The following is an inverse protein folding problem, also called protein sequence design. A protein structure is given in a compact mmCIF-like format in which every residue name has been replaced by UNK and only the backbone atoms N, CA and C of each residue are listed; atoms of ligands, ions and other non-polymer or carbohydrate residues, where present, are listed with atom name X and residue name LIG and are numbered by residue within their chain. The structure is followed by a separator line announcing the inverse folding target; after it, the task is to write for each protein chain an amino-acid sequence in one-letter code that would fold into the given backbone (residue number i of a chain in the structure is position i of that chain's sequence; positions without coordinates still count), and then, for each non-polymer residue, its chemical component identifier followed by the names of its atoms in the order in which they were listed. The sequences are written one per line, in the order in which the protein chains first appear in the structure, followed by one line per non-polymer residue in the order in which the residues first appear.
data_IF_175873909422
#
_entry.id   IF_175873909422
#
_cell.length_a   1.000
_cell.length_b   1.000
_cell.length_c   1.000
_cell.angle_alpha   90.00
_cell.angle_beta   90.00
_cell.angle_gamma   90.00
#
_symmetry.space_group_name_H-M   'P 1'
#
loop_
_entity.id
_entity.type
_entity.pdbx_description
1 polymer ?
#
# COMPACT_ATOMS: atom_id res chain seq x y z
N UNK A 1 -12.17 7.13 -2.41
CA UNK A 1 -10.87 7.02 -1.68
C UNK A 1 -10.27 8.08 -0.63
N UNK A 2 -9.85 8.95 -1.26
CA UNK A 2 -8.45 9.76 -0.66
C UNK A 2 -8.73 10.53 0.80
N UNK A 3 -10.20 10.59 0.68
CA UNK A 3 -10.82 11.26 2.11
C UNK A 3 -10.93 10.09 3.02
N UNK A 4 -11.25 8.68 2.89
CA UNK A 4 -11.38 7.99 4.10
C UNK A 4 -9.78 8.02 4.67
N UNK A 5 -8.70 7.74 3.72
CA UNK A 5 -7.15 7.25 4.04
C UNK A 5 -7.13 8.38 4.90
N UNK A 6 -7.19 10.09 4.43
CA UNK A 6 -6.73 11.04 5.24
C UNK A 6 -7.38 11.23 6.50
N UNK A 7 -8.71 11.01 6.71
CA UNK A 7 -9.28 10.33 7.80
C UNK A 7 -8.43 9.70 9.20
N UNK A 8 -8.11 8.78 8.70
CA UNK A 8 -7.84 7.00 9.21
C UNK A 8 -6.18 7.54 9.93
N UNK A 9 -5.65 8.37 9.02
CA UNK A 9 -3.82 8.82 9.22
C UNK A 9 -3.77 9.57 10.45
N UNK A 10 -4.89 10.46 10.80
CA UNK A 10 -5.43 11.15 12.30
C UNK A 10 -4.61 10.56 13.70
N UNK A 11 -5.22 9.02 13.63
CA UNK A 11 -5.26 8.18 14.95
C UNK A 11 -3.84 7.44 14.25
N UNK A 12 -2.53 7.73 13.78
CA UNK A 12 -1.60 7.32 13.27
C UNK A 12 -0.01 7.79 14.21
N UNK A 13 -0.34 8.97 14.67
CA UNK A 13 0.60 9.83 15.42
C UNK A 13 1.90 9.77 16.56
N UNK A 14 1.79 7.66 16.83
CA UNK A 14 2.84 7.44 17.17
C UNK A 14 3.36 6.44 17.19
N UNK A 15 3.50 6.05 15.37
CA UNK A 15 4.05 4.90 14.71
C UNK A 15 5.02 5.34 14.16
N UNK A 16 6.36 4.99 13.65
CA UNK A 16 7.24 4.95 12.82
C UNK A 16 6.71 5.03 11.63
N UNK A 17 6.06 3.87 11.15
CA UNK A 17 5.48 3.81 10.19
C UNK A 17 3.94 3.29 9.88
N UNK A 18 3.38 2.96 8.81
CA UNK A 18 1.82 2.58 8.65
C UNK A 18 2.26 1.53 7.54
N UNK A 19 0.61 0.61 7.25
CA UNK A 19 0.63 0.04 6.16
C UNK A 19 -1.02 0.30 5.36
N UNK A 20 -1.04 0.76 4.24
CA UNK A 20 -1.87 1.09 3.61
C UNK A 20 -2.43 0.51 3.02
N UNK A 21 -3.38 -0.47 3.44
CA UNK A 21 -4.17 -1.77 2.50
C UNK A 21 -5.67 -1.41 1.84
N UNK A 22 -5.24 -2.10 1.18
CA UNK A 22 -6.96 -1.84 0.36
C UNK A 22 -7.75 -3.31 0.28
N UNK A 23 -8.91 -2.72 0.91
CA UNK A 23 -9.52 -4.03 1.34
C UNK A 23 -10.27 -4.92 0.66
N UNK A 24 -10.29 -4.47 -0.53
CA UNK A 24 -10.66 -5.69 -1.57
C UNK A 24 -9.38 -6.71 -2.55
N UNK A 25 -7.91 -6.50 -1.41
CA UNK A 25 -6.93 -7.07 -1.88
C UNK A 25 -6.54 -8.45 -0.64
N UNK A 26 -7.79 -9.15 -0.37
CA UNK A 26 -7.79 -10.08 0.62
C UNK A 26 -6.46 -11.27 0.50
N UNK A 27 -5.84 -11.99 -0.51
CA UNK A 27 -5.05 -12.58 -0.79
C UNK A 27 -3.94 -12.48 -1.09
N UNK A 28 -3.18 -11.06 -0.76
CA UNK A 28 -1.83 -10.82 -0.70
C UNK A 28 -0.86 -11.73 0.51
N UNK A 29 -0.25 -12.04 0.51
CA UNK A 29 0.78 -13.22 1.58
C UNK A 29 1.56 -12.54 2.57
N UNK A 30 1.05 -13.62 3.97
CA UNK A 30 1.78 -12.34 4.74
C UNK A 30 3.16 -12.66 4.53
N UNK A 31 3.81 -13.46 4.03
CA UNK A 31 5.61 -13.31 3.75
C UNK A 31 5.72 -12.05 3.19
N UNK A 32 4.87 -11.53 2.31
CA UNK A 32 4.81 -10.22 1.51
C UNK A 32 4.96 -9.16 2.83
N UNK A 33 4.07 -9.27 3.12
CA UNK A 33 3.87 -7.94 4.39
C UNK A 33 5.47 -8.19 5.38
N UNK A 34 5.76 -9.33 5.39
CA UNK A 34 6.79 -9.25 6.66
C UNK A 34 8.48 -8.86 5.73
N UNK A 35 7.73 -8.91 4.34
CA UNK A 35 9.47 -8.75 3.56
C UNK A 35 8.98 -7.10 3.43
N UNK A 36 8.03 -7.08 3.34
CA UNK A 36 7.68 -4.83 3.06
C UNK A 36 8.28 -4.22 4.87
N UNK A 37 8.15 -5.45 5.78
CA UNK A 37 8.24 -4.53 7.15
C UNK A 37 9.69 -4.64 7.49
N UNK A 38 10.39 -5.60 6.90
CA UNK A 38 11.93 -5.53 7.27
C UNK A 38 12.82 -5.01 6.46
N UNK A 39 11.82 -4.61 5.40
CA UNK A 39 12.63 -2.72 4.36
C UNK A 39 12.07 -1.19 5.22
N UNK A 40 11.22 -1.53 5.85
CA UNK A 40 9.90 -0.69 6.33
C UNK A 40 11.66 0.70 7.33
N UNK A 41 10.97 1.77 7.03
CA UNK A 41 12.01 3.03 7.69
C UNK A 41 10.98 3.96 7.41
N UNK A 42 11.21 5.20 8.65
CA UNK A 42 10.53 6.73 9.14
C UNK A 42 10.48 7.65 7.47
N UNK A 43 11.51 7.53 7.02
CA UNK A 43 11.53 8.14 5.71
C UNK A 43 10.96 7.29 4.32
N UNK A 44 11.03 6.71 4.48
CA UNK A 44 10.76 6.03 2.94
C UNK A 44 9.29 5.88 2.65
N UNK A 45 9.09 5.44 1.75
CA UNK A 45 8.19 4.84 1.15
C UNK A 45 8.23 3.29 0.58
N UNK A 46 7.34 2.23 1.18
CA UNK A 46 7.96 0.61 0.55
C UNK A 46 6.69 0.82 -0.16
N UNK A 47 7.04 -0.30 -1.46
CA UNK A 47 5.97 -0.92 -1.92
C UNK A 47 6.77 -2.39 -2.45
N UNK A 48 5.61 -3.59 -2.70
CA UNK A 48 6.35 -4.70 -3.12
C UNK A 48 5.86 -4.26 -4.72
N UNK A 49 6.73 -5.21 -5.71
CA UNK A 49 6.93 -4.87 -7.02
C UNK A 49 7.06 -6.57 -7.65
N UNK A 50 5.90 -6.93 -8.41
CA UNK A 50 5.75 -8.14 -9.15
C UNK A 50 6.08 -7.92 -10.56
N UNK A 51 7.11 -8.79 -10.98
CA UNK A 51 7.00 -8.80 -12.60
C UNK A 51 7.49 -6.95 -12.84
N UNK A 52 7.61 -6.03 -12.52
CA UNK A 52 8.29 -4.57 -13.19
C UNK A 52 6.78 -3.86 -12.62
N UNK A 53 5.82 -4.12 -11.87
CA UNK A 53 4.67 -3.86 -11.71
C UNK A 53 4.47 -3.28 -10.18
N UNK A 54 4.44 -2.16 -9.94
CA UNK A 54 4.27 -2.21 -8.23
C UNK A 54 2.58 -2.19 -7.44
N UNK A 55 2.84 -3.05 -7.14
CA UNK A 55 1.34 -3.48 -6.30
C UNK A 55 1.35 -2.95 -4.83
N UNK A 56 0.23 -3.26 -3.99
CA UNK A 56 0.02 -3.14 -2.62
C UNK A 56 0.58 -4.29 -1.90
N UNK A 57 0.43 -4.06 -0.67
CA UNK A 57 0.13 -2.60 0.34
C UNK A 57 1.54 -1.75 -0.15
N UNK A 58 1.14 -0.67 0.57
CA UNK A 58 2.33 -0.17 0.62
C UNK A 58 2.44 0.04 2.30
N UNK A 59 3.60 0.77 2.43
CA UNK A 59 4.13 1.20 3.94
C UNK A 59 4.75 2.80 3.45
N UNK A 60 4.24 3.92 4.22
CA UNK A 60 4.43 4.76 4.57
C UNK A 60 5.07 5.11 5.69
N UNK A 61 6.51 5.61 5.53
CA UNK A 61 7.07 6.11 6.72
C UNK A 61 6.33 7.16 7.54
N UNK A 62 6.78 7.45 8.70
CA UNK A 62 6.10 8.61 9.58
C UNK A 62 6.52 10.17 8.65
N UNK A 63 7.75 10.22 8.26
CA UNK A 63 8.07 11.23 7.42
C UNK A 63 6.71 12.10 6.71
N UNK A 64 5.84 10.64 5.82
CA UNK A 64 5.16 10.83 5.02
C UNK A 64 3.59 11.23 5.51
N UNK A 65 3.29 10.71 6.72
CA UNK A 65 1.80 11.02 7.57
C UNK A 65 1.26 12.37 7.34
N UNK A 66 2.04 13.35 6.78
CA UNK A 66 1.83 14.70 6.86
C UNK A 66 0.73 15.28 5.51
N UNK A 67 1.65 13.66 4.46
CA UNK A 67 1.10 14.03 2.99
C UNK A 67 -0.44 13.20 2.96
N UNK A 68 -0.53 11.99 3.83
CA UNK A 68 -1.15 11.39 3.77
C UNK A 68 -2.57 11.70 4.36
N UNK A 69 -2.80 12.81 5.37
CA UNK A 69 -3.16 13.48 6.20
C UNK A 69 -4.37 14.65 5.63
N UNK A 70 -3.46 15.23 4.42
CA UNK A 70 -3.89 16.01 3.30
C UNK A 70 -5.00 16.08 2.06
N UNK A 71 -4.48 14.55 2.04
CA UNK A 71 -5.54 13.90 0.93
C UNK A 71 -7.00 14.33 0.96
N UNK A 72 -7.13 14.59 -0.45
CA UNK A 72 -8.96 15.09 -0.56
C UNK A 72 -9.67 14.38 -1.67
N UNK A 73 -10.64 14.43 -1.90
CA UNK A 73 -11.46 13.73 -2.82
C UNK A 73 -10.93 12.16 -3.19
N UNK A 74 -10.81 11.89 -4.56
CA UNK A 74 -10.60 10.60 -4.65
C UNK A 74 -8.73 10.46 -5.11
N UNK A 75 -8.18 11.60 -4.61
CA UNK A 75 -6.47 11.21 -4.81
C UNK A 75 -6.33 10.12 -3.71
N UNK A 76 -6.08 9.14 -3.75
CA UNK A 76 -5.61 8.08 -2.82
C UNK A 76 -4.13 8.26 -2.97
N UNK A 77 -3.68 7.69 -1.99
CA UNK A 77 -2.11 7.20 -1.98
C UNK A 77 -1.32 7.21 -3.15
N UNK A 78 -1.37 6.98 -4.17
CA UNK A 78 -0.70 7.30 -5.61
C UNK A 78 -0.59 8.49 -5.43
N UNK A 79 -0.91 10.00 -5.21
CA UNK A 79 -0.76 10.79 -5.38
C UNK A 79 0.52 10.95 -4.45
N UNK A 80 0.75 10.61 -2.67
CA UNK A 80 1.92 10.65 -2.07
C UNK A 80 2.85 10.17 -2.91
N UNK A 81 2.87 8.95 -3.29
CA UNK A 81 3.65 8.28 -4.39
C UNK A 81 4.78 9.05 -5.33
N UNK A 82 3.52 9.85 -6.04
CA UNK A 82 4.28 10.79 -7.36
C UNK A 82 5.23 11.58 -6.59
N UNK A 83 4.61 12.22 -5.42
CA UNK A 83 5.32 13.62 -5.06
C UNK A 83 6.71 13.03 -4.31
N UNK A 84 6.29 11.91 -3.74
CA UNK A 84 7.52 11.30 -3.30
C UNK A 84 8.53 10.30 -3.93
N UNK A 85 8.47 10.51 -4.91
CA UNK A 85 9.33 8.97 -6.04
C UNK A 85 10.62 8.47 -5.47
N UNK A 86 11.18 9.82 -5.10
CA UNK A 86 12.93 9.20 -4.69
C UNK A 86 12.93 8.82 -3.53
N UNK A 87 11.64 8.63 -2.70
CA UNK A 87 11.95 8.23 -1.63
C UNK A 87 11.74 6.50 -1.25
N UNK A 88 10.88 6.00 -2.48
CA UNK A 88 9.70 5.29 -3.04
C UNK A 88 10.86 4.02 -3.16
N UNK A 89 10.83 3.03 -2.40
CA UNK A 89 11.82 1.88 -2.56
C UNK A 89 10.89 0.45 -3.00
N UNK A 90 11.21 -0.20 -4.15
CA UNK A 90 10.62 -0.81 -4.17
C UNK A 90 11.05 -2.71 -4.24
N UNK A 91 9.56 -3.77 -3.41
CA UNK A 91 10.49 -4.75 -2.94
C UNK A 91 10.27 -5.39 -4.00
N UNK A 92 11.55 -6.41 -4.95
CA UNK A 92 10.34 -7.78 -5.40
C UNK A 92 10.10 -8.19 -4.45
N UNK A 93 8.84 -9.13 -5.25
CA UNK A 93 7.66 -9.99 -4.07
C UNK A 93 7.50 -11.02 -5.28
N UNK A 94 7.32 -12.24 -5.17
CA UNK A 94 6.92 -13.48 -5.81
C UNK A 94 5.63 -13.52 -5.98
N UNK A 95 5.00 -12.42 -5.37
CA UNK A 95 3.21 -13.18 -4.64
C UNK A 95 2.52 -12.10 -5.81
N UNK A 96 1.84 -12.87 -6.70
CA UNK A 96 1.18 -11.78 -7.83
C UNK A 96 -0.03 -11.39 -7.06
N UNK A 97 -0.49 -11.95 -5.92
CA UNK A 97 -2.12 -10.66 -5.19
C UNK A 97 -1.88 -9.63 -4.75
N UNK A 98 -0.37 -8.92 -5.08
CA UNK A 98 -0.14 -7.65 -4.80
C UNK A 98 -0.62 -6.63 -5.95
N UNK A 99 -0.78 -6.96 -7.09
CA UNK A 99 -1.90 -6.56 -8.47
C UNK A 99 -3.08 -7.00 -8.55
N UNK A 100 -3.91 -7.70 -7.91
CA UNK A 100 -4.84 -8.35 -7.60
C UNK A 100 -6.19 -7.64 -6.42
N UNK A 101 -6.82 -7.09 -7.15
CA UNK A 101 -8.51 -6.37 -6.36
C UNK A 101 -9.78 -7.14 -7.09
N UNK A 102 -10.50 -6.81 -6.24
CA UNK A 102 -11.46 -7.93 -6.09
C UNK A 102 -12.64 -6.09 -6.44
N UNK A 103 -12.95 -6.56 -7.60
CA UNK A 103 -14.25 -5.36 -8.22
C UNK A 103 -15.27 -6.00 -8.40
N UNK A 104 -15.58 -7.10 -9.13
CA UNK A 104 -16.74 -7.77 -9.36
C UNK A 104 -16.84 -8.87 -8.98
N UNK A 105 -17.62 -9.75 -8.89
CA UNK A 105 -18.12 -11.49 -8.30
C UNK A 105 -17.31 -11.84 -9.01
N UNK A 106 -17.13 -12.06 -10.20
CA UNK A 106 -15.75 -12.82 -11.12
C UNK A 106 -14.72 -12.72 -10.96
N UNK A 107 -13.99 -11.59 -10.41
CA UNK A 107 -12.59 -11.53 -9.99
C UNK A 107 -12.47 -12.41 -8.65
N UNK A 108 -13.61 -12.69 -7.81
CA UNK A 108 -13.64 -13.38 -7.05
C UNK A 108 -13.57 -14.64 -7.45
N UNK A 109 -14.53 -15.30 -8.17
CA UNK A 109 -14.25 -17.00 -8.82
C UNK A 109 -12.93 -17.24 -8.97
N UNK A 110 -12.32 -16.07 -9.41
CA UNK A 110 -10.73 -16.58 -10.60
C UNK A 110 -9.78 -16.51 -9.45
N UNK A 111 -10.24 -16.31 -8.54
CA UNK A 111 -9.27 -16.20 -7.03
C UNK A 111 -9.62 -17.39 -5.93
N UNK A 112 -10.65 -17.49 -5.93
CA UNK A 112 -10.78 -18.99 -5.52
C UNK A 112 -10.76 -20.09 -5.99
N UNK A 113 -10.35 -20.06 -7.24
CA UNK A 113 -10.07 -21.43 -7.81
C UNK A 113 -8.96 -21.92 -7.43
N UNK A 114 -8.56 -23.57 -6.93
CA UNK A 114 -7.65 -24.41 -6.38
C UNK A 114 -6.48 -24.48 -7.46
#
# INVERSE_FOLDING_TARGET
MGATLAFGMRFTTHWDACFVCLSDMPFVSTATYSRLLESADPNLIVAPEYNGTRGNPVVFGERHFSSLTKLRGDSGGKSVLAEHSNHLRLIQVADPAVLMDIDTPEDLVTLQTP
#
